data_IF_881092724727
#
_entry.id   IF_881092724727
#
_cell.length_a   1.000
_cell.length_b   1.000
_cell.length_c   1.000
_cell.angle_alpha   90.00
_cell.angle_beta   90.00
_cell.angle_gamma   90.00
#
_symmetry.space_group_name_H-M   'P 1'
#
loop_
_entity.id
_entity.type
_entity.pdbx_description
1 polymer ?
#
# COMPACT_ATOMS: atom_id res chain seq x y z
N UNK A 1 25.21 6.72 4.34
CA UNK A 1 24.63 7.52 5.10
C UNK A 1 24.57 8.81 5.09
N UNK A 2 23.43 9.27 4.55
CA UNK A 2 23.20 10.80 4.55
C UNK A 2 21.67 11.23 4.94
N UNK A 3 21.59 11.43 6.04
CA UNK A 3 19.94 12.11 5.93
C UNK A 3 20.32 13.53 5.56
N UNK A 4 19.15 13.88 5.02
CA UNK A 4 19.07 15.13 5.05
C UNK A 4 17.17 15.61 4.26
N UNK A 5 16.93 16.55 4.69
CA UNK A 5 15.26 16.80 5.06
C UNK A 5 14.84 17.09 3.89
N UNK A 6 15.57 17.02 2.72
CA UNK A 6 14.72 17.73 1.56
C UNK A 6 13.30 17.72 1.05
N UNK A 7 12.23 16.24 1.34
CA UNK A 7 11.47 15.77 1.20
C UNK A 7 10.32 16.20 1.72
N UNK A 8 10.39 16.87 2.91
CA UNK A 8 8.99 17.45 3.56
C UNK A 8 9.26 18.73 3.01
N UNK A 9 10.05 19.69 2.56
CA UNK A 9 9.60 21.47 1.63
C UNK A 9 8.91 21.34 0.28
N UNK A 10 9.07 20.12 -0.35
CA UNK A 10 9.23 20.23 -1.17
C UNK A 10 7.60 19.34 -1.84
N UNK A 11 6.83 19.16 -0.71
CA UNK A 11 5.69 18.46 -1.49
C UNK A 11 4.51 19.15 -0.78
N UNK A 12 4.87 20.64 0.27
CA UNK A 12 3.95 21.65 0.34
C UNK A 12 4.05 22.80 -1.03
N UNK A 13 4.72 22.69 -1.43
CA UNK A 13 4.96 23.58 -2.67
C UNK A 13 4.79 22.95 -3.71
N UNK A 14 4.07 21.79 -3.91
CA UNK A 14 3.21 21.21 -5.06
C UNK A 14 2.29 21.45 -5.29
N UNK A 15 1.13 22.03 -4.21
CA UNK A 15 -0.18 21.60 -3.84
C UNK A 15 -0.42 22.56 -4.81
N UNK A 16 -0.34 23.86 -4.91
CA UNK A 16 -0.99 25.05 -5.44
C UNK A 16 -0.27 25.62 -6.95
N UNK A 17 0.84 24.95 -7.50
CA UNK A 17 1.27 25.31 -8.96
C UNK A 17 0.62 24.56 -10.02
N UNK A 18 0.86 25.42 -10.49
CA UNK A 18 -0.07 24.90 -12.28
C UNK A 18 1.07 24.53 -13.07
N UNK A 19 0.37 23.17 -13.86
CA UNK A 19 1.44 22.70 -14.17
C UNK A 19 2.44 22.80 -14.85
N UNK A 20 2.96 24.23 -15.48
CA UNK A 20 3.75 25.16 -16.27
C UNK A 20 4.55 25.87 -15.59
N UNK A 21 4.73 25.60 -13.92
CA UNK A 21 5.63 26.36 -13.12
C UNK A 21 6.76 25.26 -12.87
N UNK A 22 6.31 23.72 -12.62
CA UNK A 22 7.30 22.98 -12.35
C UNK A 22 8.36 22.59 -13.37
N UNK A 23 8.30 22.70 -15.08
CA UNK A 23 9.10 22.71 -16.02
C UNK A 23 10.38 23.93 -15.99
N UNK A 24 10.07 25.06 -15.18
CA UNK A 24 10.85 26.19 -14.85
C UNK A 24 11.68 25.35 -14.09
N UNK A 25 11.74 24.97 -13.21
CA UNK A 25 12.78 24.45 -12.21
C UNK A 25 13.54 23.04 -12.81
N UNK A 26 13.00 22.85 -13.43
CA UNK A 26 13.90 21.55 -14.02
C UNK A 26 13.48 21.02 -15.56
N UNK A 27 14.54 21.85 -16.38
CA UNK A 27 14.38 21.80 -17.75
C UNK A 27 14.16 20.48 -18.45
N UNK A 28 14.85 19.01 -17.94
CA UNK A 28 15.03 18.23 -18.16
C UNK A 28 13.57 17.26 -17.76
N UNK A 29 12.90 17.75 -17.02
CA UNK A 29 11.44 17.05 -16.91
C UNK A 29 10.41 17.24 -17.63
N UNK A 30 9.90 16.43 -18.37
CA UNK A 30 9.00 16.27 -19.33
C UNK A 30 7.73 16.14 -18.74
N UNK A 31 6.51 16.62 -18.60
CA UNK A 31 5.04 16.25 -17.68
C UNK A 31 3.96 16.27 -19.07
N UNK A 32 3.62 15.53 -19.11
CA UNK A 32 2.11 15.35 -19.83
C UNK A 32 1.47 14.76 -18.96
N UNK A 33 0.07 15.54 -19.42
CA UNK A 33 -1.38 15.02 -18.09
C UNK A 33 -2.30 14.82 -19.52
N UNK A 34 -2.66 13.55 -19.17
CA UNK A 34 -4.28 13.86 -19.74
C UNK A 34 -5.51 13.52 -18.79
N UNK A 35 -6.39 13.84 -19.44
CA UNK A 35 -7.96 13.88 -18.49
C UNK A 35 -9.04 13.64 -19.26
N UNK A 36 -9.60 12.83 -18.51
CA UNK A 36 -11.32 11.93 -19.10
C UNK A 36 -12.33 12.75 -18.56
N UNK A 37 -12.20 14.02 -17.45
CA UNK A 37 -13.83 14.72 -17.20
C UNK A 37 -13.15 16.36 -17.96
N UNK A 38 -13.02 16.32 -19.38
CA UNK A 38 -12.59 17.65 -19.24
C UNK A 38 -13.65 18.66 -20.36
N UNK A 39 -15.16 17.81 -20.64
CA UNK A 39 -16.04 19.06 -20.73
C UNK A 39 -16.26 19.97 -19.91
N UNK A 40 -16.50 20.99 -20.90
CA UNK A 40 -16.96 22.46 -20.15
C UNK A 40 -15.74 23.41 -19.56
N UNK A 41 -14.11 22.33 -19.63
CA UNK A 41 -13.61 23.02 -19.43
C UNK A 41 -12.57 23.86 -20.71
N UNK A 42 -11.89 25.01 -20.27
CA UNK A 42 -10.93 25.39 -21.32
C UNK A 42 -9.51 24.50 -21.21
N UNK A 43 -9.24 22.75 -21.09
CA UNK A 43 -8.58 21.98 -21.29
C UNK A 43 -7.88 21.85 -22.34
N UNK A 44 -6.84 21.92 -23.03
CA UNK A 44 -6.53 21.86 -24.44
C UNK A 44 -5.37 20.81 -24.78
N UNK A 45 -5.24 19.98 -23.35
CA UNK A 45 -4.32 18.75 -23.28
C UNK A 45 -4.73 17.38 -23.92
N UNK A 46 -3.87 16.26 -23.92
CA UNK A 46 -4.49 15.14 -24.15
C UNK A 46 -5.91 14.61 -23.56
N UNK A 47 -6.93 14.02 -24.05
CA UNK A 47 -7.84 13.50 -23.46
C UNK A 47 -7.84 12.09 -22.93
N UNK A 48 -8.69 11.76 -22.20
CA UNK A 48 -8.80 10.05 -21.79
C UNK A 48 -7.97 9.76 -21.05
N UNK A 49 -7.89 8.26 -21.48
CA UNK A 49 -6.69 7.21 -20.35
C UNK A 49 -5.35 7.21 -20.87
N UNK A 50 -4.89 6.32 -20.42
CA UNK A 50 -3.34 6.21 -20.80
C UNK A 50 -3.44 4.83 -22.06
N UNK A 51 -2.98 5.52 -23.24
CA UNK A 51 -3.10 4.22 -24.58
C UNK A 51 -1.83 4.50 -25.07
N UNK A 52 -1.54 3.26 -25.69
CA UNK A 52 -0.81 3.00 -26.50
C UNK A 52 -0.13 4.58 -27.27
N UNK A 53 -0.83 4.85 -28.04
CA UNK A 53 -0.39 6.52 -28.75
C UNK A 53 -0.18 7.26 -28.26
N UNK A 54 -0.92 7.69 -26.81
CA UNK A 54 -0.37 8.76 -26.11
C UNK A 54 1.27 8.37 -25.78
N UNK A 55 1.20 7.30 -25.30
CA UNK A 55 2.61 7.00 -24.40
C UNK A 55 4.11 6.63 -25.46
N UNK A 56 3.57 6.19 -27.07
CA UNK A 56 4.55 6.29 -28.06
C UNK A 56 4.84 7.74 -28.13
N UNK A 57 3.94 8.92 -28.77
CA UNK A 57 3.81 10.06 -28.96
C UNK A 57 4.96 11.03 -27.90
N UNK A 58 4.47 10.82 -26.58
CA UNK A 58 5.12 11.38 -25.49
C UNK A 58 6.32 10.80 -25.24
N UNK A 59 6.79 9.57 -24.92
CA UNK A 59 7.78 9.02 -24.47
C UNK A 59 8.97 8.23 -25.65
N UNK A 60 9.94 9.31 -26.73
CA UNK A 60 10.24 8.33 -27.36
C UNK A 60 11.57 7.64 -26.65
N UNK A 61 11.77 6.12 -27.24
CA UNK A 61 12.77 4.83 -27.02
C UNK A 61 12.12 4.31 -25.41
N UNK A 62 10.80 4.51 -25.02
CA UNK A 62 10.44 3.78 -23.83
C UNK A 62 10.83 2.84 -23.46
N UNK A 63 11.05 1.31 -24.32
CA UNK A 63 11.48 0.01 -24.08
C UNK A 63 12.87 0.24 -23.42
N UNK A 64 13.58 1.68 -23.61
CA UNK A 64 14.62 1.36 -22.63
C UNK A 64 14.98 2.19 -21.39
N UNK A 65 13.50 2.42 -20.77
CA UNK A 65 13.75 3.66 -19.81
C UNK A 65 12.69 2.40 -18.80
N UNK A 66 13.43 2.91 -17.58
CA UNK A 66 12.93 2.53 -16.03
C UNK A 66 11.11 3.13 -16.05
N UNK A 67 10.37 2.47 -15.58
CA UNK A 67 8.76 3.11 -16.03
C UNK A 67 8.40 3.16 -13.94
N UNK A 68 8.37 3.95 -13.27
CA UNK A 68 7.60 3.93 -12.05
C UNK A 68 6.03 4.05 -12.02
N UNK A 69 5.19 2.93 -11.74
CA UNK A 69 3.90 2.89 -12.08
C UNK A 69 3.47 3.00 -10.71
N UNK A 70 2.08 3.80 -10.76
CA UNK A 70 1.70 4.32 -8.92
C UNK A 70 0.50 4.26 -9.43
N UNK A 71 -1.05 3.99 -8.74
CA UNK A 71 -2.04 4.22 -9.46
C UNK A 71 -3.44 3.40 -8.53
N UNK A 72 -4.55 3.28 -8.34
CA UNK A 72 -5.41 2.46 -8.79
C UNK A 72 -5.24 0.83 -9.54
N UNK A 73 -5.42 -0.17 -9.09
CA UNK A 73 -5.19 -1.19 -9.11
C UNK A 73 -5.32 -1.49 -10.85
N UNK A 74 -6.90 -1.41 -11.53
CA UNK A 74 -7.22 -1.70 -12.72
C UNK A 74 -6.30 -0.74 -13.93
N UNK A 75 -6.10 0.83 -13.54
CA UNK A 75 -5.21 1.63 -14.25
C UNK A 75 -3.56 1.01 -14.09
N UNK A 76 -3.40 0.01 -13.30
CA UNK A 76 -2.00 -0.01 -12.99
C UNK A 76 -2.00 -1.27 -14.13
N UNK A 77 -2.93 -2.02 -14.31
CA UNK A 77 -2.95 -3.68 -14.60
C UNK A 77 -2.90 -3.59 -16.34
N UNK A 78 -3.62 -2.30 -17.05
CA UNK A 78 -4.14 -1.90 -18.13
C UNK A 78 -2.45 -0.73 -18.53
N UNK A 79 -2.47 -0.43 -17.66
CA UNK A 79 -0.83 0.31 -18.30
C UNK A 79 0.04 -0.66 -18.13
N UNK A 80 0.32 -1.77 -17.38
CA UNK A 80 1.22 -2.85 -17.60
C UNK A 80 1.10 -3.63 -18.81
N UNK A 81 -0.24 -3.94 -19.47
CA UNK A 81 -0.18 -4.63 -20.51
C UNK A 81 0.18 -3.65 -21.83
N UNK A 82 -0.17 -2.31 -21.58
CA UNK A 82 0.01 -1.55 -22.81
C UNK A 82 2.06 -1.15 -23.19
N UNK A 83 2.28 -1.39 -21.50
CA UNK A 83 3.92 -1.28 -21.46
C UNK A 83 4.75 -2.72 -21.90
N UNK A 84 4.14 -4.00 -21.80
CA UNK A 84 4.57 -4.94 -22.33
C UNK A 84 4.49 -4.97 -24.15
N UNK A 85 3.10 -4.88 -24.24
CA UNK A 85 3.31 -4.75 -26.02
C UNK A 85 4.24 -3.43 -26.42
N UNK A 86 4.81 -2.33 -25.81
CA UNK A 86 5.79 -1.66 -26.40
C UNK A 86 6.96 -1.95 -25.84
N UNK A 87 7.14 -3.57 -25.70
CA UNK A 87 8.79 -3.98 -25.64
C UNK A 87 8.99 -3.52 -24.41
N UNK A 88 8.69 -2.98 -23.14
CA UNK A 88 9.38 -2.27 -21.88
C UNK A 88 9.28 -3.80 -21.16
N UNK A 89 10.79 -4.38 -20.76
CA UNK A 89 11.01 -5.23 -19.73
C UNK A 89 10.39 -5.28 -18.54
N UNK A 90 9.72 -6.87 -18.12
CA UNK A 90 9.00 -6.45 -16.52
C UNK A 90 9.72 -5.42 -15.66
N UNK A 91 11.10 -5.98 -15.53
CA UNK A 91 12.58 -5.69 -14.55
C UNK A 91 12.55 -4.24 -14.69
N UNK A 92 11.85 -3.68 -15.69
CA UNK A 92 12.43 -2.16 -15.61
C UNK A 92 10.65 -1.71 -15.14
N UNK A 93 9.52 -2.07 -14.94
CA UNK A 93 8.97 -1.54 -14.53
C UNK A 93 8.71 -1.85 -12.45
N UNK A 94 8.53 -0.31 -12.32
CA UNK A 94 8.49 -0.35 -10.59
C UNK A 94 6.75 -0.36 -10.42
N UNK A 95 6.58 -0.85 -8.85
CA UNK A 95 4.88 -0.57 -8.86
C UNK A 95 4.51 -0.16 -7.46
N UNK A 96 3.87 1.00 -7.05
CA UNK A 96 3.71 0.68 -6.01
C UNK A 96 2.21 0.87 -6.02
N UNK A 97 1.49 0.25 -5.56
CA UNK A 97 0.20 0.34 -5.09
C UNK A 97 -0.67 0.85 -3.98
N UNK A 98 -1.12 1.81 -4.02
CA UNK A 98 -1.83 2.53 -3.05
C UNK A 98 -3.37 2.35 -2.97
N UNK A 99 -3.61 2.16 -1.83
CA UNK A 99 -5.13 1.66 -1.41
C UNK A 99 -5.05 0.10 -1.84
N UNK A 100 -5.44 -0.76 -1.02
CA UNK A 100 -6.09 -2.23 -1.25
C UNK A 100 -7.76 -1.77 -1.71
N UNK A 101 -7.66 -2.69 -2.70
CA UNK A 101 -8.72 -2.90 -3.00
C UNK A 101 -9.74 -3.22 -1.80
N UNK A 102 -10.45 -2.84 -0.92
CA UNK A 102 -10.88 -3.58 -0.13
C UNK A 102 -11.70 -4.41 -0.70
N UNK A 103 -11.68 -5.63 0.27
CA UNK A 103 -12.50 -6.56 -0.60
C UNK A 103 -14.10 -5.98 0.39
N UNK A 104 -14.75 -5.90 0.19
CA UNK A 104 -16.04 -5.50 0.11
C UNK A 104 -16.32 -5.88 1.59
N UNK A 105 -17.21 -5.07 2.88
CA UNK A 105 -16.88 -4.81 4.54
C UNK A 105 -17.87 -6.22 3.97
N UNK A 106 -17.69 -7.52 4.31
CA UNK A 106 -18.62 -7.78 5.58
C UNK A 106 -19.03 -6.86 6.52
N UNK A 107 -19.89 -6.19 7.58
CA UNK A 107 -20.26 -5.12 8.23
C UNK A 107 -19.81 -4.79 9.20
N UNK A 108 -19.31 -3.63 9.74
CA UNK A 108 -19.06 -2.95 10.72
C UNK A 108 -17.24 -2.75 11.48
N UNK A 109 -17.30 -1.41 11.18
CA UNK A 109 -15.88 -0.80 11.32
C UNK A 109 -16.58 0.71 12.09
N UNK A 110 -17.37 0.47 12.87
CA UNK A 110 -17.19 1.47 13.93
C UNK A 110 -16.43 1.66 15.09
N UNK A 111 -15.30 2.41 15.20
CA UNK A 111 -14.92 2.83 16.80
C UNK A 111 -15.76 2.83 17.45
N UNK A 112 -15.67 1.49 18.56
CA UNK A 112 -16.26 1.52 19.80
C UNK A 112 -15.62 0.47 20.74
N UNK A 113 -14.71 1.44 21.51
CA UNK A 113 -14.28 0.35 22.33
C UNK A 113 -14.75 -0.57 22.59
N UNK A 114 -15.04 -2.18 22.65
CA UNK A 114 -15.39 -3.06 23.23
C UNK A 114 -15.74 -3.31 24.67
N UNK A 115 -16.39 -2.79 25.04
CA UNK A 115 -17.25 -3.06 26.80
C UNK A 115 -17.88 -4.17 26.62
N UNK A 116 -17.40 -5.72 25.96
CA UNK A 116 -18.02 -6.75 26.35
C UNK A 116 -16.52 -7.66 26.37
N UNK A 117 -16.75 -8.97 27.37
CA UNK A 117 -15.85 -9.68 27.90
C UNK A 117 -15.49 -10.42 26.71
N UNK A 118 -13.99 -10.16 26.26
CA UNK A 118 -13.02 -10.59 25.07
C UNK A 118 -13.15 -12.47 25.29
N UNK A 119 -13.93 -12.76 24.51
CA UNK A 119 -14.64 -14.06 24.57
C UNK A 119 -13.76 -14.98 23.53
N UNK A 120 -12.94 -14.17 22.71
CA UNK A 120 -11.91 -15.08 21.09
C UNK A 120 -10.39 -16.02 21.78
N UNK A 121 -10.25 -16.17 20.74
CA UNK A 121 -8.69 -17.11 21.30
C UNK A 121 -7.72 -16.21 21.85
N UNK A 122 -7.02 -16.75 23.09
CA UNK A 122 -5.78 -16.46 23.66
C UNK A 122 -4.63 -15.57 22.37
N UNK A 123 -4.21 -14.54 22.25
CA UNK A 123 -2.89 -14.37 22.18
C UNK A 123 -1.61 -13.85 23.00
N UNK A 124 -0.71 -14.78 22.66
CA UNK A 124 0.23 -14.46 23.92
C UNK A 124 1.67 -13.81 23.02
N UNK A 125 1.82 -12.68 23.33
CA UNK A 125 3.21 -12.16 22.95
C UNK A 125 4.31 -12.21 23.97
N UNK A 126 5.39 -13.11 23.28
CA UNK A 126 6.18 -14.15 23.85
C UNK A 126 7.22 -12.92 24.48
N UNK A 127 7.45 -12.17 23.99
CA UNK A 127 8.68 -10.82 24.42
C UNK A 127 8.15 -10.03 25.43
N UNK A 128 6.78 -9.87 25.67
CA UNK A 128 6.47 -9.23 26.85
C UNK A 128 5.65 -9.80 28.15
N UNK A 129 5.74 -11.36 27.78
CA UNK A 129 5.14 -12.45 28.34
C UNK A 129 3.79 -11.97 28.97
N UNK A 130 3.44 -11.10 27.97
CA UNK A 130 1.83 -10.95 28.13
C UNK A 130 0.63 -11.64 27.65
N UNK A 131 -0.16 -11.90 27.81
CA UNK A 131 -1.63 -12.76 27.11
C UNK A 131 -2.86 -12.01 27.05
N UNK A 132 -3.62 -12.28 26.19
CA UNK A 132 -4.80 -11.45 26.34
C UNK A 132 -5.58 -12.26 25.35
N UNK A 133 -7.26 -12.23 25.89
CA UNK A 133 -8.28 -12.96 24.91
C UNK A 133 -8.14 -11.58 23.66
N UNK A 134 -8.29 -12.07 22.72
CA UNK A 134 -8.86 -10.85 21.32
C UNK A 134 -9.82 -11.25 21.32
N UNK A 135 -10.78 -9.60 20.83
CA UNK A 135 -12.42 -10.11 19.86
C UNK A 135 -12.48 -10.77 18.52
N UNK A 136 -13.61 -11.36 18.16
CA UNK A 136 -13.52 -12.07 16.88
C UNK A 136 -13.01 -11.32 15.83
N UNK A 137 -13.43 -9.79 15.92
CA UNK A 137 -13.61 -8.63 14.67
C UNK A 137 -12.21 -8.13 15.28
N UNK A 138 -11.16 -8.30 15.88
CA UNK A 138 -10.30 -7.67 16.39
C UNK A 138 -8.66 -8.15 15.52
N UNK A 139 -7.63 -7.39 15.27
CA UNK A 139 -6.76 -7.43 14.59
C UNK A 139 -5.36 -7.81 16.05
N UNK A 140 -4.75 -8.68 15.99
CA UNK A 140 -3.36 -9.02 16.77
C UNK A 140 -2.99 -7.20 17.03
N UNK A 141 -2.37 -6.30 15.95
CA UNK A 141 -1.95 -5.10 16.16
C UNK A 141 -3.05 -4.25 17.08
N UNK A 142 -4.43 -4.49 16.79
CA UNK A 142 -5.66 -3.87 18.01
C UNK A 142 -5.22 -4.32 19.52
N UNK A 143 -5.12 -5.15 19.37
CA UNK A 143 -4.49 -6.29 20.65
C UNK A 143 -3.83 -5.41 21.81
N UNK A 144 -2.44 -5.88 20.70
CA UNK A 144 -1.19 -4.99 20.86
C UNK A 144 -1.08 -3.77 21.47
N UNK A 145 -1.89 -2.54 20.73
CA UNK A 145 -1.96 -1.20 21.33
C UNK A 145 -2.75 -1.19 22.40
N UNK A 146 -3.31 -2.02 22.66
CA UNK A 146 -4.16 -2.16 24.03
C UNK A 146 -3.43 -3.04 25.86
N UNK A 147 -2.61 -3.28 24.84
CA UNK A 147 -1.66 -4.06 26.17
C UNK A 147 -0.47 -3.51 26.10
N UNK A 148 -0.18 -1.94 25.40
CA UNK A 148 0.65 -1.45 25.30
C UNK A 148 1.91 -2.22 24.84
N UNK A 149 1.92 -3.04 23.65
CA UNK A 149 3.18 -3.84 23.28
C UNK A 149 3.48 -3.17 21.73
N UNK A 150 4.70 -2.66 21.86
CA UNK A 150 4.88 -2.28 20.56
C UNK A 150 5.31 -3.17 19.67
N UNK A 151 4.25 -3.35 18.11
CA UNK A 151 4.43 -3.29 16.89
C UNK A 151 4.55 -2.28 15.89
N UNK A 152 5.18 -2.42 15.25
CA UNK A 152 5.16 -1.05 14.27
C UNK A 152 4.84 -1.35 13.57
N UNK A 153 3.93 -0.21 12.78
CA UNK A 153 2.72 -0.15 11.65
C UNK A 153 2.65 1.10 11.29
N UNK A 154 1.90 1.10 9.87
CA UNK A 154 1.82 2.48 8.85
C UNK A 154 0.66 2.48 8.46
N UNK A 155 0.54 1.26 7.00
CA UNK A 155 -0.78 1.77 6.34
C UNK A 155 -1.88 0.85 7.46
N UNK A 156 -2.02 -0.01 8.23
CA UNK A 156 -3.10 -0.82 8.59
C UNK A 156 -3.75 -1.37 7.18
N UNK A 157 -3.15 -1.61 6.19
CA UNK A 157 -4.15 -2.30 5.20
C UNK A 157 -3.98 -3.39 4.63
N UNK A 158 -2.24 -3.94 5.04
CA UNK A 158 -1.75 -5.26 5.25
C UNK A 158 -0.71 -4.93 3.65
N UNK A 159 -0.51 -3.75 3.26
CA UNK A 159 0.27 -3.79 2.01
C UNK A 159 1.81 -2.98 2.50
N UNK A 160 1.95 -2.41 3.03
CA UNK A 160 3.29 -1.65 3.57
C UNK A 160 4.52 -2.78 3.98
N UNK A 161 4.27 -3.70 5.08
CA UNK A 161 5.12 -5.04 5.29
C UNK A 161 5.36 -4.04 6.88
N UNK A 162 5.09 -2.91 6.89
CA UNK A 162 6.29 -2.84 8.66
C UNK A 162 5.50 -3.67 9.87
N UNK A 163 4.25 -3.64 9.79
CA UNK A 163 3.16 -4.67 10.50
C UNK A 163 3.45 -6.14 10.83
N UNK A 164 5.05 -6.47 10.40
CA UNK A 164 5.19 -7.88 10.11
C UNK A 164 5.59 -8.49 11.41
N UNK A 165 5.35 -9.44 12.10
CA UNK A 165 5.51 -10.22 13.52
C UNK A 165 5.68 -11.65 12.69
N UNK A 166 6.78 -12.35 13.81
CA UNK A 166 6.95 -13.97 14.00
C UNK A 166 5.68 -14.45 14.03
N UNK A 167 4.95 -15.53 13.66
CA UNK A 167 4.07 -16.27 15.16
C UNK A 167 4.97 -17.46 14.99
N UNK A 168 4.97 -17.85 16.48
CA UNK A 168 5.50 -18.97 17.14
C UNK A 168 4.68 -20.53 17.23
N UNK A 169 3.27 -19.62 17.20
CA UNK A 169 2.03 -21.34 17.20
C UNK A 169 0.70 -20.58 16.97
N UNK A 170 0.05 -21.57 16.66
CA UNK A 170 -1.48 -21.03 16.36
C UNK A 170 -1.55 -20.92 14.82
N UNK A 171 -3.27 -20.64 14.60
CA UNK A 171 -3.51 -20.18 12.93
C UNK A 171 -4.02 -18.93 13.02
N UNK A 172 -3.72 -18.00 11.88
CA UNK A 172 -4.28 -17.19 11.38
C UNK A 172 -5.11 -16.49 10.43
N UNK A 173 -6.18 -16.03 10.52
CA UNK A 173 -6.41 -15.78 9.12
C UNK A 173 -6.61 -13.93 8.77
N UNK A 174 -5.75 -13.63 7.25
CA UNK A 174 -5.44 -12.50 6.89
C UNK A 174 -6.15 -12.39 5.12
N UNK A 175 -6.96 -10.83 5.24
CA UNK A 175 -7.72 -10.24 4.39
C UNK A 175 -6.62 -9.70 3.68
N UNK A 176 -5.30 -9.50 3.42
CA UNK A 176 -4.60 -9.03 2.65
C UNK A 176 -3.12 -9.83 3.24
N UNK A 177 -2.55 -9.81 1.64
CA UNK A 177 -0.99 -10.91 2.12
C UNK A 177 -0.43 -10.11 1.35
N UNK A 178 -0.17 -8.87 0.39
CA UNK A 178 -0.12 -8.33 -0.77
C UNK A 178 1.85 -7.88 0.31
N UNK A 179 1.86 -7.54 1.58
CA UNK A 179 3.36 -7.11 1.72
C UNK A 179 4.20 -8.67 2.24
N UNK A 180 3.73 -9.83 2.01
CA UNK A 180 4.38 -11.17 2.54
C UNK A 180 4.66 -11.63 1.31
N UNK A 181 6.33 -11.46 1.32
CA UNK A 181 7.04 -12.45 0.42
C UNK A 181 6.97 -14.19 0.65
N UNK A 182 6.77 -15.30 -0.49
CA UNK A 182 7.33 -16.60 -0.31
C UNK A 182 7.66 -16.96 0.68
N UNK A 183 8.94 -16.59 1.30
CA UNK A 183 9.64 -17.13 2.36
C UNK A 183 9.45 -16.31 3.69
N UNK A 184 8.57 -15.11 3.74
CA UNK A 184 7.86 -15.04 4.86
C UNK A 184 6.67 -16.02 5.68
N UNK A 185 6.23 -16.39 4.33
CA UNK A 185 5.67 -17.41 5.00
C UNK A 185 5.78 -18.47 5.42
N UNK A 186 6.59 -19.08 4.63
CA UNK A 186 7.41 -19.97 5.50
C UNK A 186 7.86 -20.14 6.73
N UNK A 187 8.65 -19.06 6.93
CA UNK A 187 8.75 -18.39 8.23
C UNK A 187 8.46 -17.86 9.46
N UNK A 188 6.75 -18.30 9.09
CA UNK A 188 5.87 -18.38 10.03
C UNK A 188 5.80 -16.50 10.31
N UNK A 189 6.00 -15.61 9.39
CA UNK A 189 5.76 -14.19 9.36
C UNK A 189 4.13 -13.29 9.05
N UNK A 190 3.72 -12.57 9.97
CA UNK A 190 2.65 -12.96 9.55
C UNK A 190 1.93 -11.17 9.37
N UNK A 191 1.27 -10.44 9.30
CA UNK A 191 0.88 -9.28 9.21
C UNK A 191 0.11 -8.69 10.46
N UNK A 192 0.58 -8.52 11.34
CA UNK A 192 -0.57 -8.41 12.60
C UNK A 192 -1.61 -7.04 12.59
N UNK A 193 -1.28 -6.51 11.75
CA UNK A 193 -2.52 -5.45 11.09
C UNK A 193 -3.68 -5.92 10.52
N UNK A 194 -3.34 -6.78 9.86
CA UNK A 194 -4.67 -8.11 9.18
C UNK A 194 -4.64 -9.05 9.93
N UNK A 195 -4.12 -9.90 10.63
CA UNK A 195 -4.29 -10.89 11.66
C UNK A 195 -5.02 -11.25 12.10
N UNK A 196 -6.38 -11.98 12.04
CA UNK A 196 -7.65 -12.61 12.77
C UNK A 196 -6.98 -14.03 13.75
N UNK A 197 -6.60 -14.04 14.76
CA UNK A 197 -6.59 -15.66 14.99
C UNK A 197 -8.19 -16.20 15.23
N UNK A 198 -7.58 -17.46 14.51
CA UNK A 198 -8.49 -18.48 14.88
C UNK A 198 -8.53 -19.69 15.97
N UNK A 199 -7.52 -19.49 16.53
CA UNK A 199 -7.49 -20.51 17.80
C UNK A 199 -6.33 -19.66 18.15
N UNK A 200 -5.45 -20.54 19.52
CA UNK A 200 -4.71 -19.71 20.48
C UNK A 200 -3.39 -19.51 19.75
N UNK A 201 -2.94 -18.24 19.89
CA UNK A 201 -1.87 -18.00 18.76
C UNK A 201 -0.96 -16.59 19.73
N UNK A 202 0.51 -17.32 19.30
CA UNK A 202 1.56 -16.95 20.27
C UNK A 202 2.39 -16.41 19.29
N UNK A 203 2.77 -14.86 18.91
CA UNK A 203 3.69 -13.86 18.40
C UNK A 203 4.82 -13.46 19.03
N UNK A 204 5.99 -13.18 18.88
CA UNK A 204 7.01 -12.80 18.63
C UNK A 204 7.25 -10.85 18.81
N UNK A 205 6.40 -11.02 19.59
CA UNK A 205 6.51 -9.09 19.71
C UNK A 205 6.16 -8.57 21.50
#
# INVERSE_FOLDING_TARGET
MIKAPFQAHFLTKLGSKKPGQVKRVNPKLHMTVTMSGAEGTDWKGPRGRLTKELLTHTIPNLSSRRVHLCGPPSMMEATKAILTELGVAPGQVKTEVFGATKPKPSAAGTSSKPTAPATGPLVTFSKNSKSAKIHVDQSILELSEELAIGIEFSCRVGTCGVCKVKMTSGEVEMAVEDALEPDDKVNGIILACQAKPKDDVAVEA
#
